data_IF_044511511498
#
_entry.id   IF_044511511498
#
_cell.length_a   1.000
_cell.length_b   1.000
_cell.length_c   1.000
_cell.angle_alpha   90.00
_cell.angle_beta   90.00
_cell.angle_gamma   90.00
#
_symmetry.space_group_name_H-M   'P 1'
#
loop_
_entity.id
_entity.type
_entity.pdbx_description
1 polymer ?
#
# COMPACT_ATOMS: atom_id res chain seq x y z
N UNK A 1 2.23 -4.63 -10.82
CA UNK A 1 2.03 -3.76 -11.48
C UNK A 1 1.85 -3.50 -13.01
N UNK A 2 3.20 -3.56 -13.63
CA UNK A 2 3.12 -3.60 -15.51
C UNK A 2 1.72 -4.25 -15.51
N UNK A 3 1.36 -5.40 -16.05
CA UNK A 3 -0.16 -5.76 -16.40
C UNK A 3 -1.18 -5.17 -16.31
N UNK A 4 -1.45 -4.34 -15.19
CA UNK A 4 -2.69 -3.54 -15.07
C UNK A 4 -2.34 -2.28 -15.44
N UNK A 5 -1.16 -1.31 -16.29
CA UNK A 5 -0.87 -0.49 -16.87
C UNK A 5 -1.39 -0.76 -18.27
N UNK A 6 -1.40 -1.79 -18.51
CA UNK A 6 -1.55 -1.96 -20.26
C UNK A 6 -3.09 -1.78 -20.52
N UNK A 7 -3.83 -2.05 -21.60
CA UNK A 7 -5.00 -2.28 -21.59
C UNK A 7 -5.51 -3.53 -21.79
N UNK A 8 -4.25 -4.09 -22.61
CA UNK A 8 -4.18 -5.67 -23.13
C UNK A 8 -4.87 -6.64 -22.10
N UNK A 9 -5.55 -7.44 -22.69
CA UNK A 9 -6.38 -8.69 -21.99
C UNK A 9 -5.23 -9.57 -21.19
N UNK A 10 -5.26 -9.97 -20.42
CA UNK A 10 -4.25 -10.82 -19.94
C UNK A 10 -4.84 -12.47 -19.90
N UNK A 11 -6.19 -12.27 -20.12
CA UNK A 11 -7.38 -13.27 -20.61
C UNK A 11 -7.43 -14.40 -19.20
N UNK A 12 -8.59 -14.65 -18.99
CA UNK A 12 -9.85 -15.62 -18.15
C UNK A 12 -9.67 -14.21 -16.62
N UNK A 13 -10.05 -15.68 -15.74
CA UNK A 13 -9.77 -15.12 -14.52
C UNK A 13 -8.85 -13.35 -13.98
N UNK A 14 -7.78 -14.01 -14.81
CA UNK A 14 -6.44 -12.57 -14.21
C UNK A 14 -7.39 -11.42 -14.20
N UNK A 15 -8.05 -11.05 -15.67
CA UNK A 15 -8.80 -10.08 -15.78
C UNK A 15 -9.84 -9.91 -14.81
N UNK A 16 -10.87 -10.63 -14.61
CA UNK A 16 -11.41 -10.25 -13.06
C UNK A 16 -10.95 -9.93 -12.00
N UNK A 17 -9.52 -10.20 -11.63
CA UNK A 17 -8.74 -10.26 -10.44
C UNK A 17 -7.71 -8.54 -10.75
N UNK A 18 -8.02 -8.29 -12.26
CA UNK A 18 -7.22 -7.07 -12.33
C UNK A 18 -8.57 -5.95 -12.20
N UNK A 19 -9.59 -6.44 -12.07
CA UNK A 19 -11.10 -5.08 -12.34
C UNK A 19 -10.67 -3.98 -11.32
N UNK A 20 -10.00 -4.32 -10.23
CA UNK A 20 -9.98 -3.05 -8.77
C UNK A 20 -9.31 -2.25 -9.12
N UNK A 21 -7.96 -3.00 -9.83
CA UNK A 21 -7.13 -1.85 -10.10
C UNK A 21 -7.16 -0.85 -11.33
N UNK A 22 -7.58 -1.69 -12.59
CA UNK A 22 -8.12 -0.91 -13.72
C UNK A 22 -9.18 0.10 -13.06
N UNK A 23 -10.06 -0.61 -12.55
CA UNK A 23 -10.39 1.02 -11.65
C UNK A 23 -10.31 1.78 -11.34
N UNK A 24 -9.33 1.58 -10.38
CA UNK A 24 -8.91 2.74 -9.58
C UNK A 24 -7.41 3.40 -10.96
N UNK A 25 -7.33 2.69 -11.46
CA UNK A 25 -6.14 3.56 -12.54
C UNK A 25 -7.70 4.69 -13.35
N UNK A 26 -8.51 4.44 -14.11
CA UNK A 26 -9.88 4.80 -14.41
C UNK A 26 -10.14 6.23 -13.67
N UNK A 27 -10.14 6.22 -12.49
CA UNK A 27 -11.35 7.35 -11.75
C UNK A 27 -9.72 8.30 -11.54
N UNK A 28 -8.57 7.99 -11.38
CA UNK A 28 -7.12 8.54 -10.76
C UNK A 28 -6.46 8.94 -12.27
N UNK A 29 -7.28 8.62 -13.64
CA UNK A 29 -6.40 8.76 -14.97
C UNK A 29 -5.82 10.02 -15.04
N UNK A 30 -6.53 11.19 -14.87
CA UNK A 30 -6.15 12.69 -15.00
C UNK A 30 -4.32 12.95 -14.08
N UNK A 31 -4.46 12.30 -12.95
CA UNK A 31 -3.63 12.43 -12.00
C UNK A 31 -2.46 11.74 -12.29
N UNK A 32 -2.36 11.02 -12.88
CA UNK A 32 -1.35 9.56 -12.89
C UNK A 32 -0.94 9.99 -14.82
N UNK A 33 -1.95 10.41 -15.59
CA UNK A 33 -1.46 11.04 -16.86
C UNK A 33 -0.61 12.48 -16.79
N UNK A 34 -1.05 13.10 -15.54
CA UNK A 34 0.16 13.94 -15.25
C UNK A 34 1.90 13.95 -15.14
N UNK A 35 2.01 12.34 -14.74
CA UNK A 35 3.50 12.11 -14.22
C UNK A 35 3.68 11.48 -15.69
N UNK A 36 4.64 11.98 -15.89
CA UNK A 36 5.53 11.57 -17.26
C UNK A 36 6.15 10.55 -17.18
N UNK A 37 7.03 9.97 -15.93
CA UNK A 37 7.88 9.30 -15.98
C UNK A 37 7.11 7.67 -15.56
N UNK A 38 7.00 6.58 -16.18
CA UNK A 38 6.46 5.45 -16.46
C UNK A 38 6.66 4.72 -15.01
N UNK A 39 7.78 4.47 -13.99
CA UNK A 39 8.12 4.19 -13.31
C UNK A 39 7.37 5.21 -11.97
N UNK A 40 7.70 5.79 -11.94
CA UNK A 40 6.72 7.04 -10.68
C UNK A 40 5.01 6.82 -11.14
N UNK A 41 4.55 7.28 -12.43
CA UNK A 41 3.38 6.63 -12.70
C UNK A 41 2.75 4.98 -12.19
N UNK A 42 3.53 4.26 -12.41
CA UNK A 42 3.75 3.22 -11.65
C UNK A 42 3.75 2.61 -9.54
N UNK A 43 4.79 3.60 -9.63
CA UNK A 43 4.46 3.36 -8.39
C UNK A 43 3.53 4.30 -8.01
N UNK A 44 2.87 4.80 -8.16
CA UNK A 44 1.55 6.30 -7.99
C UNK A 44 0.15 5.45 -7.90
N UNK A 45 -0.12 4.28 -8.85
CA UNK A 45 -1.07 3.60 -9.28
C UNK A 45 -0.83 2.43 -7.84
N UNK A 46 0.59 2.17 -7.24
CA UNK A 46 0.36 1.02 -6.62
C UNK A 46 0.14 1.29 -5.11
N UNK A 47 0.94 3.04 -4.80
CA UNK A 47 0.40 3.74 -3.74
C UNK A 47 -1.49 4.09 -3.39
N UNK A 48 -2.05 4.53 -4.51
CA UNK A 48 -3.23 4.45 -4.60
C UNK A 48 -4.33 2.76 -4.19
N UNK A 49 -3.51 2.08 -4.84
CA UNK A 49 -4.19 0.75 -4.38
C UNK A 49 -4.02 -0.41 -2.97
N UNK A 50 -2.66 0.74 -2.41
CA UNK A 50 -3.13 0.05 -0.88
C UNK A 50 -3.60 1.07 -0.34
N UNK A 51 -4.14 2.23 -0.55
CA UNK A 51 -4.40 3.09 0.16
C UNK A 51 -6.26 2.48 -0.13
N UNK A 52 -6.82 1.99 -0.89
CA UNK A 52 -7.74 1.76 -1.41
C UNK A 52 -7.99 0.18 -0.56
N UNK A 53 -7.38 -0.64 -0.86
CA UNK A 53 -7.14 -1.59 0.30
C UNK A 53 -6.86 -1.95 1.81
N UNK A 54 -6.11 -0.61 2.49
CA UNK A 54 -6.59 -0.21 3.77
C UNK A 54 -8.06 -0.24 3.87
N UNK A 55 -8.31 0.98 3.45
CA UNK A 55 -9.86 1.50 3.24
C UNK A 55 -10.58 0.24 3.27
N UNK A 56 -10.85 -1.14 2.34
CA UNK A 56 -11.33 -1.65 2.21
C UNK A 56 -11.23 -2.55 3.31
N UNK A 57 -10.42 -2.95 4.00
CA UNK A 57 -10.06 -3.48 4.87
C UNK A 57 -10.64 -2.92 6.12
N UNK A 58 -10.40 -1.79 6.56
CA UNK A 58 -10.95 -0.87 7.97
C UNK A 58 -12.48 -1.30 7.61
N UNK A 59 -12.97 -1.59 6.29
CA UNK A 59 -14.08 -1.01 6.52
C UNK A 59 -15.22 -2.47 6.62
N UNK A 60 -14.22 -3.53 6.70
CA UNK A 60 -14.93 -5.07 7.08
C UNK A 60 -14.95 -5.08 8.43
N UNK A 61 -16.46 -5.20 9.46
CA UNK A 61 -16.67 -5.86 10.23
C UNK A 61 -16.09 -6.52 11.21
N UNK A 62 -15.18 -7.60 10.56
CA UNK A 62 -13.99 -8.29 11.48
C UNK A 62 -13.12 -7.73 12.07
N UNK A 63 -12.48 -6.93 10.78
CA UNK A 63 -11.39 -5.75 11.24
C UNK A 63 -11.39 -4.82 11.83
N UNK A 64 -12.75 -4.24 12.26
CA UNK A 64 -13.79 -3.06 12.84
C UNK A 64 -13.29 -3.53 14.00
N UNK A 65 -14.03 -4.46 14.55
CA UNK A 65 -14.48 -5.83 15.88
C UNK A 65 -12.96 -5.31 16.37
N UNK A 66 -11.81 -6.13 15.38
CA UNK A 66 -10.47 -6.44 16.08
C UNK A 66 -9.74 -4.82 16.32
N UNK A 67 -10.47 -3.99 15.67
CA UNK A 67 -9.54 -2.53 15.92
C UNK A 67 -10.19 -1.91 17.18
N UNK A 68 -11.68 -2.16 17.79
CA UNK A 68 -12.09 -1.90 18.85
C UNK A 68 -11.86 -2.72 20.17
N UNK A 69 -11.82 -3.42 19.62
CA UNK A 69 -11.64 -4.44 20.51
C UNK A 69 -10.30 -5.02 21.32
N UNK A 70 -9.39 -5.24 20.30
CA UNK A 70 -8.13 -5.24 20.40
C UNK A 70 -6.54 -4.66 20.22
N UNK A 71 -7.29 -3.42 19.88
CA UNK A 71 -6.25 -2.39 19.24
C UNK A 71 -5.70 -2.41 18.34
N UNK A 72 -6.33 -3.43 17.49
CA UNK A 72 -5.41 -3.46 16.21
C UNK A 72 -5.10 -2.61 15.25
N UNK A 73 -4.28 -2.35 14.61
CA UNK A 73 -3.21 -1.37 14.06
C UNK A 73 -3.36 -2.08 12.32
N UNK A 74 -3.65 -0.89 11.43
CA UNK A 74 -3.22 -0.99 9.99
C UNK A 74 -2.80 -0.27 9.77
N UNK A 75 -1.68 -0.86 8.87
CA UNK A 75 -0.94 0.09 8.00
C UNK A 75 -0.44 -0.15 6.46
N UNK A 76 -0.81 1.19 5.67
CA UNK A 76 -0.24 1.18 4.16
C UNK A 76 1.10 1.08 3.85
N UNK A 77 1.95 -0.01 3.49
CA UNK A 77 3.46 0.42 3.24
C UNK A 77 3.63 -0.21 1.84
N UNK A 78 4.74 0.07 1.06
CA UNK A 78 5.41 0.33 -0.03
C UNK A 78 6.49 -0.42 0.21
N UNK A 79 6.55 -1.45 -0.77
CA UNK A 79 8.11 -2.16 -0.16
C UNK A 79 8.95 -2.00 -1.66
N UNK A 80 10.23 -0.98 -1.61
CA UNK A 80 10.48 -1.00 -2.60
C UNK A 80 11.57 -2.02 -3.14
N UNK A 81 11.88 -3.30 -3.82
CA UNK A 81 12.53 -4.49 -4.06
C UNK A 81 14.04 -4.20 -4.49
N UNK A 82 13.92 -2.64 -5.24
CA UNK A 82 15.45 -2.43 -5.64
C UNK A 82 16.39 -1.83 -4.10
N UNK A 83 15.79 -1.16 -3.63
CA UNK A 83 16.34 -0.23 -2.55
C UNK A 83 16.53 -1.37 -0.99
N UNK A 84 15.60 -2.44 -1.15
CA UNK A 84 15.37 -3.17 0.01
C UNK A 84 14.63 -2.20 0.92
N UNK A 85 13.71 -1.06 0.94
CA UNK A 85 13.34 0.20 1.82
C UNK A 85 11.74 -0.19 1.67
N UNK A 86 11.43 -0.14 2.95
CA UNK A 86 9.78 0.19 2.67
C UNK A 86 9.44 1.34 3.34
N UNK A 87 8.36 2.08 2.80
CA UNK A 87 7.46 3.47 2.89
C UNK A 87 6.25 3.45 3.26
N UNK A 88 6.15 4.07 3.98
CA UNK A 88 4.71 4.33 5.00
C UNK A 88 4.34 5.31 4.02
N UNK A 89 3.00 4.87 3.67
CA UNK A 89 2.22 5.63 3.13
C UNK A 89 0.94 6.55 4.05
N UNK A 90 1.29 6.67 5.10
CA UNK A 90 0.80 7.21 6.14
C UNK A 90 -1.08 6.88 6.30
N UNK A 91 -1.48 5.88 5.36
CA UNK A 91 -2.65 5.32 5.68
C UNK A 91 -3.12 4.08 6.57
N UNK A 92 -4.07 3.96 7.13
CA UNK A 92 -4.23 3.07 8.21
C UNK A 92 -5.09 4.04 9.06
N UNK A 93 -5.38 3.30 10.18
CA UNK A 93 -6.12 3.57 11.87
C UNK A 93 -5.02 3.97 12.67
N UNK A 94 -3.45 3.71 12.31
CA UNK A 94 -2.57 4.45 12.98
C UNK A 94 -2.04 5.79 13.59
N UNK A 95 -2.26 6.29 14.69
CA UNK A 95 -2.43 7.76 14.81
C UNK A 95 -1.05 9.03 14.89
N UNK A 96 -0.13 7.91 13.64
CA UNK A 96 1.16 8.34 13.97
C UNK A 96 2.02 8.41 12.28
N UNK A 97 2.36 9.78 11.84
CA UNK A 97 2.76 10.01 10.68
C UNK A 97 3.98 9.66 11.34
N UNK A 98 4.57 8.63 10.59
CA UNK A 98 6.35 8.04 10.09
C UNK A 98 7.33 9.12 9.53
N UNK A 99 6.83 10.03 9.75
CA UNK A 99 7.65 11.66 8.89
C UNK A 99 9.04 11.77 9.33
N UNK A 100 9.29 11.44 10.54
CA UNK A 100 10.53 12.05 11.24
C UNK A 100 10.98 11.53 12.70
N UNK A 101 10.49 10.45 13.08
CA UNK A 101 11.50 9.76 13.91
C UNK A 101 11.51 7.94 13.81
N UNK A 102 12.65 7.67 13.95
CA UNK A 102 12.75 6.36 14.28
C UNK A 102 11.89 5.43 15.22
N UNK A 103 10.97 4.64 14.24
CA UNK A 103 10.24 4.20 15.35
C UNK A 103 10.20 2.45 14.72
N UNK A 104 10.15 1.94 15.89
CA UNK A 104 10.03 0.09 15.70
C UNK A 104 8.82 -0.26 16.13
N UNK A 105 8.11 -0.80 14.91
CA UNK A 105 6.52 -1.35 15.43
C UNK A 105 6.94 -3.00 15.70
N UNK A 106 6.88 -3.45 16.87
CA UNK A 106 6.87 -5.03 17.04
C UNK A 106 5.47 -5.64 16.72
N UNK A 107 5.45 -6.33 16.16
CA UNK A 107 4.70 -7.52 15.75
C UNK A 107 4.64 -9.00 16.49
N UNK A 108 4.23 -9.32 16.93
CA UNK A 108 4.25 -11.14 16.91
C UNK A 108 4.82 -12.21 15.96
N UNK A 109 5.08 -11.65 14.80
CA UNK A 109 5.68 -12.30 13.84
C UNK A 109 6.97 -11.61 12.91
N UNK A 110 7.42 -10.37 13.05
CA UNK A 110 8.38 -9.69 12.58
C UNK A 110 8.17 -8.28 13.15
N UNK A 111 9.61 -7.52 13.16
CA UNK A 111 9.84 -6.20 13.62
C UNK A 111 9.82 -5.32 12.59
N UNK A 112 8.89 -4.34 12.39
CA UNK A 112 9.41 -3.05 11.18
C UNK A 112 10.23 -1.73 12.11
N UNK A 113 11.30 -1.68 11.50
CA UNK A 113 11.94 -0.30 11.97
C UNK A 113 11.78 0.71 10.97
N UNK A 114 11.16 1.44 11.13
CA UNK A 114 10.43 2.77 10.00
C UNK A 114 11.90 3.42 10.82
N UNK A 115 12.68 4.29 9.88
CA UNK A 115 13.65 5.41 10.19
C UNK A 115 13.97 6.72 8.93
N UNK A 116 14.80 7.60 8.93
CA UNK A 116 14.61 8.87 8.37
C UNK A 116 14.77 8.94 6.80
N UNK A 117 16.21 7.81 6.74
CA UNK A 117 16.40 7.46 5.58
C UNK A 117 15.68 5.83 4.49
N UNK A 118 14.91 5.60 5.47
CA UNK A 118 14.41 4.48 5.07
C UNK A 118 13.73 3.48 6.12
N UNK A 119 12.53 2.65 5.84
CA UNK A 119 12.65 1.59 7.05
C UNK A 119 12.55 0.43 6.27
N UNK A 120 13.56 -0.66 7.20
CA UNK A 120 14.26 -1.73 7.47
C UNK A 120 13.07 -2.95 8.00
N UNK A 121 13.16 -4.24 7.54
CA UNK A 121 12.18 -4.83 8.07
C UNK A 121 13.26 -6.36 8.58
N UNK A 122 12.82 -6.43 10.04
CA UNK A 122 14.01 -7.60 10.54
C UNK A 122 13.01 -8.35 10.90
N UNK A 123 12.63 -9.33 10.34
CA UNK A 123 12.21 -10.79 10.74
C UNK A 123 12.88 -11.54 11.58
N UNK A 124 12.14 -12.55 12.81
CA UNK A 124 12.93 -12.96 13.18
C UNK A 124 13.49 -14.57 13.16
#
# INVERSE_FOLDING_TARGET
>A
AGAALGDSRVGGVLDTWLTPLKKLRRENKNALEAITDQGARTARLAELNVAAGVETLLSNVVVEDAVNERGLLVHGVLFDIASGKLRDLGVGNSKANFVDSERIVRGNHGMLVFGGEGSTMAAR
#
